data_IF_367466647758
#
_entry.id   IF_367466647758
#
_cell.length_a   1.000
_cell.length_b   1.000
_cell.length_c   1.000
_cell.angle_alpha   90.00
_cell.angle_beta   90.00
_cell.angle_gamma   90.00
#
_symmetry.space_group_name_H-M   'P 1'
#
loop_
_entity.id
_entity.type
_entity.pdbx_description
1 polymer ?
#
# COMPACT_ATOMS: atom_id res chain seq x y z
N UNK A 1 -0.99 0.08 -16.23
CA UNK A 1 -0.63 -0.32 -14.98
C UNK A 1 -1.71 -0.22 -13.98
N UNK A 2 -0.90 -1.32 -12.88
CA UNK A 2 -1.96 -0.99 -11.55
C UNK A 2 -1.49 -0.76 -10.34
N UNK A 3 -2.03 -0.24 -9.05
CA UNK A 3 -1.17 -0.20 -7.92
C UNK A 3 -2.24 -0.50 -6.83
N UNK A 4 -1.39 -0.74 -6.26
CA UNK A 4 -2.31 -1.28 -4.65
C UNK A 4 -1.47 -0.37 -3.57
N UNK A 5 -2.93 0.10 -3.35
CA UNK A 5 -2.54 1.24 -1.97
C UNK A 5 -3.36 0.34 -0.90
N UNK A 6 -2.71 0.78 0.12
CA UNK A 6 -3.01 -0.15 1.33
C UNK A 6 -3.22 0.98 2.99
N UNK A 7 -2.59 2.00 2.81
CA UNK A 7 -2.10 3.08 3.70
C UNK A 7 -3.05 4.47 3.54
N UNK A 8 -2.19 5.77 3.38
CA UNK A 8 -2.37 7.05 3.48
C UNK A 8 -3.34 7.34 1.56
N UNK A 9 -2.91 6.58 1.01
CA UNK A 9 -3.58 6.85 -0.61
C UNK A 9 -4.51 6.55 -0.87
N UNK A 10 -4.98 5.78 -0.02
CA UNK A 10 -6.57 4.77 0.41
C UNK A 10 -7.52 6.64 0.40
N UNK A 11 -8.88 6.02 -0.75
CA UNK A 11 -9.76 6.91 -0.82
C UNK A 11 -10.04 7.91 0.63
N UNK A 12 -10.13 9.27 0.87
CA UNK A 12 -10.63 10.19 1.59
C UNK A 12 -9.63 10.18 2.70
N UNK A 13 -8.46 9.81 1.89
CA UNK A 13 -7.49 9.74 3.42
C UNK A 13 -6.51 11.06 3.23
N UNK A 14 -5.32 10.84 3.88
CA UNK A 14 -4.54 12.66 3.67
C UNK A 14 -3.87 12.44 2.00
N UNK A 15 -2.91 11.31 1.92
CA UNK A 15 -2.26 11.88 0.60
C UNK A 15 -3.11 11.24 -0.76
N UNK A 16 -5.03 10.69 -0.87
CA UNK A 16 -5.63 10.29 -1.85
C UNK A 16 -5.38 11.47 -2.80
N UNK A 17 -5.09 13.04 -2.81
CA UNK A 17 -4.79 13.56 -3.86
C UNK A 17 -3.84 13.31 -5.15
N UNK A 18 -2.83 12.28 -4.35
CA UNK A 18 -1.92 11.82 -5.39
C UNK A 18 -2.95 10.94 -6.35
N UNK A 19 -3.70 10.43 -6.07
CA UNK A 19 -4.74 9.24 -7.04
C UNK A 19 -5.91 9.83 -8.00
N UNK A 20 -6.13 11.41 -7.91
CA UNK A 20 -6.91 11.86 -8.29
C UNK A 20 -7.15 11.56 -9.81
N UNK A 21 -6.13 11.12 -10.63
CA UNK A 21 -6.64 10.96 -11.77
C UNK A 21 -5.97 9.42 -12.21
N UNK A 22 -6.26 8.28 -10.99
CA UNK A 22 -6.38 7.27 -11.41
C UNK A 22 -7.89 6.78 -11.10
N UNK A 23 -8.08 5.65 -11.80
CA UNK A 23 -9.40 4.62 -12.01
C UNK A 23 -9.70 3.62 -10.86
N UNK A 24 -10.30 3.57 -9.94
CA UNK A 24 -10.69 2.50 -8.97
C UNK A 24 -10.98 1.72 -9.87
N UNK A 25 -10.61 0.46 -9.49
CA UNK A 25 -10.99 -0.95 -9.68
C UNK A 25 -11.82 -1.84 -8.92
N UNK A 26 -11.34 -1.49 -7.67
CA UNK A 26 -11.97 -2.57 -6.47
C UNK A 26 -10.74 -2.63 -5.09
N UNK A 27 -11.66 -2.87 -4.01
CA UNK A 27 -11.23 -3.64 -3.24
C UNK A 27 -10.66 -4.75 -2.91
N UNK A 28 -9.51 -5.29 -1.71
CA UNK A 28 -9.43 -6.58 -2.20
C UNK A 28 -8.48 -6.47 -0.69
N UNK A 29 -8.71 -7.63 -0.04
CA UNK A 29 -7.57 -8.79 0.74
C UNK A 29 -6.61 -8.92 -0.08
N UNK A 30 -5.91 -8.98 0.27
CA UNK A 30 -4.50 -9.32 -0.26
C UNK A 30 -3.99 -10.37 1.14
N UNK A 31 -3.57 -11.49 0.58
CA UNK A 31 -3.63 -12.78 1.81
C UNK A 31 -1.39 -12.74 1.70
N UNK A 32 -0.92 -13.03 2.55
CA UNK A 32 0.43 -12.93 2.59
C UNK A 32 1.80 -11.70 3.19
N UNK A 33 1.04 -10.78 3.49
CA UNK A 33 1.33 -9.89 4.03
C UNK A 33 0.79 -9.55 5.43
N UNK A 34 1.75 -8.45 6.37
CA UNK A 34 0.98 -7.84 7.09
C UNK A 34 1.85 -5.98 7.15
N UNK A 35 0.56 -5.79 8.24
CA UNK A 35 0.68 -3.72 8.06
C UNK A 35 1.55 -3.57 9.78
N UNK A 36 2.33 -3.09 9.58
CA UNK A 36 3.21 -2.48 11.03
C UNK A 36 2.80 -1.07 11.06
N UNK A 37 2.69 0.03 11.89
CA UNK A 37 2.38 1.23 12.15
C UNK A 37 3.50 2.04 12.22
N UNK A 38 3.75 2.92 11.20
CA UNK A 38 5.05 3.98 11.31
C UNK A 38 4.83 5.05 11.98
N UNK A 39 3.23 5.47 11.95
CA UNK A 39 2.82 6.76 12.91
C UNK A 39 1.95 7.30 11.79
N UNK A 40 2.46 8.23 10.94
CA UNK A 40 1.91 8.20 9.94
C UNK A 40 1.23 7.86 8.60
N UNK A 41 1.96 6.82 8.33
CA UNK A 41 2.19 5.44 7.54
C UNK A 41 2.46 4.20 7.86
N UNK A 42 1.59 3.40 6.83
CA UNK A 42 1.78 2.13 7.20
C UNK A 42 3.10 1.34 6.18
N UNK A 43 3.80 -0.09 7.20
CA UNK A 43 4.45 -0.61 6.20
C UNK A 43 4.20 -1.56 6.15
N UNK A 44 4.27 -2.11 4.89
CA UNK A 44 3.58 -3.55 4.72
C UNK A 44 4.85 -4.56 4.43
N UNK A 45 4.84 -5.65 4.99
CA UNK A 45 5.73 -6.63 4.54
C UNK A 45 5.22 -8.22 4.50
N UNK A 46 5.91 -8.98 3.61
CA UNK A 46 5.27 -9.95 3.84
C UNK A 46 5.23 -10.53 5.09
N UNK A 47 4.08 -11.76 4.95
CA UNK A 47 4.14 -12.34 6.10
C UNK A 47 2.81 -13.34 6.63
N UNK A 48 2.01 -13.81 7.54
CA UNK A 48 0.80 -14.59 7.06
C UNK A 48 -0.42 -14.40 7.42
N UNK A 49 -0.82 -12.60 7.49
CA UNK A 49 -1.93 -12.38 7.27
C UNK A 49 -2.59 -11.70 6.46
N UNK A 50 -3.75 -11.21 6.54
CA UNK A 50 -4.19 -10.22 5.13
C UNK A 50 -4.52 -9.18 5.83
N UNK A 51 -4.05 -7.92 4.61
CA UNK A 51 -4.20 -6.67 4.15
C UNK A 51 -5.32 -6.03 3.56
N UNK A 52 -6.29 -5.54 3.76
CA UNK A 52 -7.37 -4.48 2.81
C UNK A 52 -6.61 -3.46 2.71
N UNK A 53 -7.20 -3.59 0.88
CA UNK A 53 -6.34 -2.38 -0.21
C UNK A 53 -7.29 -2.18 -0.95
N UNK A 54 -6.66 -0.96 -1.85
CA UNK A 54 -7.45 -0.91 -2.89
C UNK A 54 -6.81 -0.85 -3.91
N UNK A 55 -7.36 -1.37 -5.61
CA UNK A 55 -6.60 -1.19 -6.88
C UNK A 55 -7.19 -0.40 -7.52
N UNK A 56 -6.39 -0.01 -8.56
CA UNK A 56 -6.07 1.78 -9.10
C UNK A 56 -5.26 0.99 -10.24
N UNK A 57 -6.05 1.68 -11.57
CA UNK A 57 -5.52 1.73 -12.86
C UNK A 57 -4.98 2.86 -12.99
N UNK A 58 -3.67 3.17 -13.11
CA UNK A 58 -2.80 4.27 -13.03
C UNK A 58 -1.50 4.50 -14.78
N UNK A 59 -1.53 5.97 -14.69
CA UNK A 59 -0.27 6.21 -15.64
C UNK A 59 0.75 6.14 -15.41
N UNK A 60 1.77 5.57 -16.14
CA UNK A 60 3.11 6.20 -16.02
C UNK A 60 3.81 6.73 -15.29
N UNK A 61 2.96 8.14 -15.57
CA UNK A 61 3.46 9.54 -15.01
C UNK A 61 3.11 9.32 -13.69
N UNK A 62 1.35 9.02 -12.74
CA UNK A 62 1.54 8.85 -11.38
C UNK A 62 2.48 7.74 -10.85
N UNK A 63 2.92 6.73 -11.17
CA UNK A 63 3.69 5.69 -10.95
C UNK A 63 5.04 6.62 -10.31
N UNK A 64 5.59 7.15 -11.79
CA UNK A 64 6.80 7.92 -11.34
C UNK A 64 6.84 9.03 -10.50
N UNK A 65 5.68 9.43 -10.33
CA UNK A 65 5.31 10.31 -8.88
C UNK A 65 5.48 9.32 -7.41
N UNK A 66 4.76 8.26 -7.63
CA UNK A 66 4.24 7.64 -6.47
C UNK A 66 5.67 7.23 -5.96
N UNK A 67 7.02 6.79 -7.14
CA UNK A 67 8.23 6.28 -6.49
C UNK A 67 9.14 7.38 -6.37
N UNK A 68 9.09 8.33 -6.28
CA UNK A 68 9.58 9.69 -5.79
C UNK A 68 9.28 9.85 -4.33
N UNK A 69 7.47 9.98 -4.02
CA UNK A 69 7.36 9.91 -2.76
C UNK A 69 7.18 8.49 -2.12
N UNK A 70 7.26 7.40 -2.16
CA UNK A 70 7.86 6.13 -1.54
C UNK A 70 9.04 6.00 -1.64
N UNK A 71 10.07 5.96 -2.68
CA UNK A 71 11.33 5.22 -2.37
C UNK A 71 12.27 6.35 -2.59
N UNK A 72 12.14 7.31 -2.16
CA UNK A 72 13.18 8.61 -2.07
C UNK A 72 14.58 8.09 -1.29
N UNK A 73 14.08 7.11 0.09
CA UNK A 73 15.88 7.30 0.73
C UNK A 73 15.55 5.63 0.81
N UNK A 74 14.80 4.91 0.11
CA UNK A 74 15.16 3.57 0.26
C UNK A 74 14.26 2.40 0.98
N UNK A 75 13.13 3.35 1.60
CA UNK A 75 12.70 2.57 2.85
C UNK A 75 11.84 1.73 2.25
N UNK A 76 11.03 2.05 0.92
CA UNK A 76 9.95 1.21 0.36
C UNK A 76 10.46 0.87 -0.76
N UNK A 77 10.29 -0.66 -1.39
CA UNK A 77 10.44 -0.85 -2.68
C UNK A 77 9.00 -1.28 -3.42
N UNK A 78 9.03 -1.31 -4.68
CA UNK A 78 7.76 -1.53 -4.76
C UNK A 78 7.94 -3.13 -5.62
N UNK A 79 6.72 -4.09 -5.51
CA UNK A 79 6.99 -5.15 -6.46
C UNK A 79 5.64 -5.67 -7.18
N UNK A 80 6.06 -6.08 -8.41
CA UNK A 80 4.80 -6.75 -9.26
C UNK A 80 4.19 -7.93 -8.89
N UNK A 81 2.84 -8.23 -8.16
CA UNK A 81 1.66 -8.83 -8.16
C UNK A 81 0.87 -9.40 -8.58
N UNK A 82 0.55 -10.77 -8.70
CA UNK A 82 -1.22 -10.70 -8.94
C UNK A 82 -2.37 -10.63 -8.12
N UNK A 83 -3.04 -9.76 -8.99
CA UNK A 83 -4.72 -9.31 -8.04
C UNK A 83 -5.34 -10.12 -8.98
N UNK A 84 -7.05 -10.28 -8.83
CA UNK A 84 -7.92 -10.49 -9.36
C UNK A 84 -8.08 -9.59 -10.40
N UNK A 85 -7.57 -8.44 -10.27
CA UNK A 85 -7.80 -7.44 -11.34
C UNK A 85 -6.44 -7.20 -12.12
N UNK A 86 -5.41 -7.80 -12.07
CA UNK A 86 -4.30 -8.57 -13.28
C UNK A 86 -3.19 -8.01 -12.22
N UNK A 87 -1.83 -8.41 -12.99
CA UNK A 87 -0.76 -7.28 -12.25
C UNK A 87 -1.23 -6.32 -11.73
N UNK A 88 -0.48 -5.68 -10.41
CA UNK A 88 -0.46 -4.87 -9.29
C UNK A 88 0.59 -4.53 -9.24
N UNK A 89 1.06 -2.64 -8.95
CA UNK A 89 2.28 -3.05 -7.88
C UNK A 89 2.22 -2.59 -6.75
N UNK A 90 2.57 -3.05 -5.71
CA UNK A 90 2.67 -2.77 -4.46
C UNK A 90 4.00 -2.37 -3.72
N UNK A 91 4.00 -1.62 -2.66
CA UNK A 91 5.36 -1.04 -2.67
C UNK A 91 5.61 -1.45 -0.94
N UNK A 92 6.60 -1.99 -0.88
CA UNK A 92 6.92 -3.09 0.58
C UNK A 92 7.90 -2.44 1.48
N UNK A 93 7.92 -2.40 2.52
CA UNK A 93 8.74 -2.04 3.34
C UNK A 93 9.99 -2.66 3.24
N UNK A 94 11.21 -2.27 3.43
CA UNK A 94 12.31 -2.55 3.61
C UNK A 94 13.43 -2.92 4.46
N UNK A 95 13.26 -2.50 5.70
CA UNK A 95 13.49 -1.87 7.15
C UNK A 95 12.53 -2.82 7.62
N UNK A 96 13.58 -3.50 8.69
CA UNK A 96 12.72 -4.18 10.18
C UNK A 96 11.99 -3.71 10.56
N UNK A 97 10.99 -4.14 10.99
CA UNK A 97 9.61 -3.94 11.95
C UNK A 97 9.21 -3.79 13.56
N UNK A 98 10.81 -4.83 13.86
CA UNK A 98 10.91 -5.09 15.08
C UNK A 98 10.78 -4.10 16.10
N UNK A 99 10.02 -3.57 17.28
CA UNK A 99 9.74 -2.60 17.57
C UNK A 99 8.60 -1.90 17.17
N UNK A 100 7.90 -2.41 16.07
CA UNK A 100 6.77 -1.89 15.32
C UNK A 100 5.23 -2.14 15.63
N UNK A 101 4.40 -1.14 15.99
CA UNK A 101 2.89 -2.22 16.63
C UNK A 101 2.35 -2.59 15.12
N UNK A 102 2.23 -4.04 15.23
CA UNK A 102 1.02 -4.81 14.53
C UNK A 102 -0.52 -4.46 14.18
N UNK A 103 -0.50 -4.10 12.79
CA UNK A 103 -2.05 -3.50 12.49
C UNK A 103 -3.02 -4.98 12.48
N UNK A 104 -3.39 -5.69 13.15
CA UNK A 104 -3.65 -7.15 13.60
C UNK A 104 -4.85 -7.08 12.56
N UNK A 105 -5.98 -6.17 13.00
CA UNK A 105 -6.96 -5.94 11.61
C UNK A 105 -6.96 -6.24 10.06
N UNK A 106 -5.57 -5.95 9.90
CA UNK A 106 -4.43 -5.48 8.39
C UNK A 106 -5.18 -4.37 7.70
N UNK A 107 -6.18 -3.45 8.02
CA UNK A 107 -6.77 -2.73 7.68
C UNK A 107 -5.96 -1.26 8.50
N UNK A 108 -5.61 -0.14 7.69
CA UNK A 108 -5.10 0.86 7.74
C UNK A 108 -6.17 1.78 8.82
N UNK A 109 -7.29 1.96 8.33
CA UNK A 109 -8.56 2.37 8.83
C UNK A 109 -9.00 2.27 10.05
N UNK A 110 -8.63 0.53 10.99
CA UNK A 110 -8.82 0.38 11.53
C UNK A 110 -7.61 0.26 12.38
N UNK A 111 -6.83 0.78 12.21
CA UNK A 111 -5.59 0.81 12.93
C UNK A 111 -5.51 0.71 14.66
N UNK A 112 -6.57 1.58 14.59
CA UNK A 112 -6.37 1.49 16.38
C UNK A 112 -6.98 0.72 17.06
N UNK A 113 -7.99 -0.30 16.43
CA UNK A 113 -8.86 -1.54 16.97
C UNK A 113 -8.08 -2.22 17.39
#
# INVERSE_FOLDING_TARGET
>A
MRIIVYGSLRRKQGNSHWMTNAQWLGDYQLEGYELYDLGHYPAAVAGEGEIYCEVYRISSSILTELDELKRGDGVYQRELIATPFGSAWIYLYQRPVTGLRRIASGDWLKRQE
#
